data_IF_803006883357
#
_entry.id   IF_803006883357
#
_cell.length_a   1.000
_cell.length_b   1.000
_cell.length_c   1.000
_cell.angle_alpha   90.00
_cell.angle_beta   90.00
_cell.angle_gamma   90.00
#
_symmetry.space_group_name_H-M   'P 1'
#
loop_
_entity.id
_entity.type
_entity.pdbx_description
1 polymer ?
#
# COMPACT_ATOMS: atom_id res chain seq x y z
N UNK A 1 1.57 12.55 5.31
CA UNK A 1 1.97 10.99 4.83
C UNK A 1 0.84 10.07 3.83
N UNK A 2 1.50 9.70 2.56
CA UNK A 2 1.22 8.68 1.99
C UNK A 2 1.51 7.31 2.20
N UNK A 3 0.74 6.44 2.13
CA UNK A 3 1.50 5.02 1.74
C UNK A 3 0.41 4.14 1.28
N UNK A 4 0.99 3.31 1.04
CA UNK A 4 0.50 1.56 -0.05
C UNK A 4 0.66 0.70 1.04
N UNK A 5 -0.54 0.22 1.65
CA UNK A 5 -0.56 -1.01 2.41
C UNK A 5 -1.19 -2.28 1.88
N UNK A 6 -0.30 -3.65 1.97
CA UNK A 6 -0.98 -4.71 1.51
C UNK A 6 -2.08 -5.27 2.47
N UNK A 7 -3.60 -5.46 1.95
CA UNK A 7 -4.78 -5.75 2.86
C UNK A 7 -4.40 -6.92 3.55
N UNK A 8 -4.28 -7.90 2.87
CA UNK A 8 -3.95 -9.32 3.61
C UNK A 8 -2.92 -9.33 4.79
N UNK A 9 -1.47 -8.78 4.36
CA UNK A 9 -0.43 -8.68 5.22
C UNK A 9 -0.43 -7.64 6.07
N UNK A 10 -1.03 -6.32 5.76
CA UNK A 10 -0.52 -5.05 6.68
C UNK A 10 0.51 -4.56 6.49
N UNK A 11 1.46 -5.36 5.78
CA UNK A 11 2.74 -4.45 5.00
C UNK A 11 2.84 -3.39 4.61
N UNK A 12 3.40 -2.75 4.85
CA UNK A 12 3.62 -1.21 3.99
C UNK A 12 4.63 -1.27 3.05
N UNK A 13 4.15 -1.33 1.81
CA UNK A 13 4.88 -1.44 0.33
C UNK A 13 5.53 -0.59 0.04
N UNK A 14 5.15 0.54 0.46
CA UNK A 14 5.09 2.29 -0.24
C UNK A 14 5.10 2.96 0.61
N UNK A 15 6.16 4.17 0.58
CA UNK A 15 5.10 5.50 1.46
C UNK A 15 6.22 6.50 1.66
N UNK A 16 5.80 7.65 1.84
CA UNK A 16 6.61 9.06 2.17
C UNK A 16 5.47 10.10 3.13
N UNK A 17 6.76 11.02 3.74
CA UNK A 17 6.24 11.73 4.36
C UNK A 17 6.35 13.07 3.22
N UNK A 18 5.05 13.89 3.36
CA UNK A 18 5.27 15.00 2.12
C UNK A 18 4.71 16.03 3.13
N UNK A 19 5.07 17.51 2.66
CA UNK A 19 4.53 18.50 3.57
C UNK A 19 2.88 19.08 2.95
N UNK A 20 2.50 18.29 1.56
CA UNK A 20 1.06 18.79 0.91
C UNK A 20 0.89 16.93 0.47
N UNK A 21 -0.12 16.27 0.67
CA UNK A 21 -0.54 15.05 -0.16
C UNK A 21 -1.31 15.59 -1.10
N UNK A 22 -0.53 15.80 -2.44
CA UNK A 22 -1.06 15.71 -4.02
C UNK A 22 -1.17 14.60 -4.92
N UNK A 23 -1.50 15.06 -6.15
CA UNK A 23 -1.48 13.76 -7.05
C UNK A 23 -0.18 13.33 -7.39
N UNK A 24 0.81 14.45 -7.60
CA UNK A 24 2.10 14.31 -8.26
C UNK A 24 3.07 13.43 -6.68
N UNK A 25 2.46 13.48 -5.13
CA UNK A 25 3.44 12.63 -4.41
C UNK A 25 2.53 11.23 -4.43
N UNK A 26 1.45 11.20 -4.61
CA UNK A 26 0.64 9.93 -4.85
C UNK A 26 1.39 9.00 -5.86
N UNK A 27 1.54 9.59 -6.98
CA UNK A 27 2.13 8.82 -8.01
C UNK A 27 3.69 8.15 -8.00
N UNK A 28 4.45 9.15 -6.83
CA UNK A 28 5.40 8.60 -6.66
C UNK A 28 5.47 7.64 -5.92
N UNK A 29 4.57 7.51 -5.06
CA UNK A 29 4.29 6.47 -4.14
C UNK A 29 4.15 4.98 -5.01
N UNK A 30 3.20 4.93 -5.82
CA UNK A 30 2.99 4.17 -7.00
C UNK A 30 4.44 4.02 -7.48
N UNK A 31 4.83 4.53 -8.20
CA UNK A 31 5.73 4.19 -8.54
C UNK A 31 7.90 3.60 -7.86
N UNK A 32 7.44 4.10 -6.42
CA UNK A 32 7.88 3.36 -5.83
C UNK A 32 7.76 2.04 -5.49
N UNK A 33 6.38 1.76 -5.21
CA UNK A 33 6.07 0.21 -5.24
C UNK A 33 6.26 -0.30 -6.36
N UNK A 34 6.18 0.00 -7.72
CA UNK A 34 6.35 -0.52 -8.79
C UNK A 34 7.43 -0.55 -8.63
N UNK A 35 8.61 0.07 -8.74
CA UNK A 35 9.82 -0.23 -9.21
C UNK A 35 10.63 -1.41 -7.80
N UNK A 36 9.83 -1.66 -6.92
CA UNK A 36 10.30 -2.28 -5.41
C UNK A 36 9.74 -4.01 -5.56
N UNK A 37 8.54 -3.79 -5.71
CA UNK A 37 7.95 -5.29 -5.81
C UNK A 37 6.91 -5.51 -7.53
N UNK A 38 7.26 -5.00 -8.22
CA UNK A 38 6.58 -5.33 -9.84
C UNK A 38 6.66 -6.61 -10.45
N UNK A 39 7.94 -6.80 -10.20
CA UNK A 39 8.77 -8.18 -10.59
C UNK A 39 8.37 -9.11 -9.77
N UNK A 40 8.24 -9.15 -8.51
CA UNK A 40 7.80 -9.51 -7.78
C UNK A 40 6.52 -10.33 -7.79
N UNK A 41 5.42 -9.44 -7.84
CA UNK A 41 3.87 -10.15 -7.99
C UNK A 41 3.53 -8.37 -8.54
N UNK A 42 2.96 -8.59 -9.56
CA UNK A 42 2.11 -6.91 -9.77
C UNK A 42 0.97 -6.59 -9.09
N UNK A 43 1.01 -5.37 -8.67
CA UNK A 43 -0.32 -5.07 -7.82
C UNK A 43 -1.44 -5.01 -8.92
N UNK A 44 -2.55 -5.39 -8.82
CA UNK A 44 -3.69 -5.60 -9.27
C UNK A 44 -4.76 -4.52 -9.07
N UNK A 45 -5.14 -4.25 -8.09
CA UNK A 45 -6.05 -3.51 -7.52
C UNK A 45 -5.63 -2.57 -6.61
N UNK A 46 -5.92 -1.04 -6.34
CA UNK A 46 -5.82 -0.25 -5.39
C UNK A 46 -6.90 0.34 -4.61
N UNK A 47 -7.04 0.26 -3.61
CA UNK A 47 -8.55 0.32 -2.94
C UNK A 47 -7.52 2.07 -2.43
N UNK A 48 -8.37 3.15 -2.52
CA UNK A 48 -8.25 4.70 -2.59
C UNK A 48 -9.62 5.13 -1.79
N UNK A 49 -9.24 6.43 -0.70
CA UNK A 49 -10.84 7.08 -1.18
C UNK A 49 -10.66 7.80 -1.77
N UNK A 50 -12.29 9.10 -0.98
CA UNK A 50 -12.18 10.22 -1.68
C UNK A 50 -11.06 11.14 -1.86
N UNK A 51 -9.94 11.01 -1.69
CA UNK A 51 -9.19 12.44 -1.58
C UNK A 51 -9.11 12.99 -2.67
N UNK A 52 -9.04 14.54 -2.51
CA UNK A 52 -8.87 15.07 -3.69
C UNK A 52 -7.48 15.27 -4.73
N UNK A 53 -6.58 14.03 -4.00
CA UNK A 53 -5.15 14.04 -4.78
C UNK A 53 -5.47 12.93 -6.03
N UNK A 54 -6.19 12.03 -5.56
CA UNK A 54 -6.74 10.97 -6.52
C UNK A 54 -7.86 11.45 -7.56
N UNK A 55 -8.29 12.87 -7.14
CA UNK A 55 -9.22 13.22 -8.62
C UNK A 55 -10.95 13.03 -8.06
N UNK A 56 -10.84 12.22 -7.11
CA UNK A 56 -12.39 11.30 -7.00
C UNK A 56 -13.83 12.12 -6.57
N UNK A 57 -13.34 13.53 -6.11
CA UNK A 57 -13.84 14.43 -5.86
C UNK A 57 -15.30 14.51 -7.48
N UNK A 58 -14.62 14.43 -8.40
CA UNK A 58 -15.02 14.66 -9.85
C UNK A 58 -16.05 13.66 -10.20
N UNK A 59 -16.69 12.80 -9.84
CA UNK A 59 -17.26 11.15 -10.02
C UNK A 59 -18.81 11.92 -11.05
N UNK A 60 -18.69 11.13 -11.97
CA UNK A 60 -19.82 11.62 -13.14
C UNK A 60 -21.06 10.48 -12.75
N UNK A 61 -22.52 11.11 -13.13
CA UNK A 61 -23.71 10.29 -12.81
C UNK A 61 -23.37 8.62 -13.33
N UNK A 62 -22.45 8.50 -14.00
CA UNK A 62 -22.60 6.80 -14.00
C UNK A 62 -21.54 6.39 -13.31
N UNK A 63 -21.20 6.86 -12.13
CA UNK A 63 -20.33 6.42 -11.33
C UNK A 63 -18.58 6.17 -11.58
N UNK A 64 -18.34 6.78 -12.77
CA UNK A 64 -17.04 6.90 -13.66
C UNK A 64 -16.50 8.50 -12.92
N UNK A 65 -15.28 8.50 -12.64
CA UNK A 65 -14.27 9.29 -12.96
C UNK A 65 -12.85 9.61 -13.80
N UNK A 66 -12.50 10.69 -14.21
CA UNK A 66 -10.92 10.59 -14.50
C UNK A 66 -10.21 11.87 -14.13
N UNK A 67 -9.36 11.39 -13.62
CA UNK A 67 -8.04 11.79 -13.12
C UNK A 67 -6.75 11.39 -13.97
N UNK A 68 -5.92 12.26 -13.27
CA UNK A 68 -4.38 12.53 -13.83
C UNK A 68 -4.03 11.15 -12.54
N UNK A 69 -4.06 10.56 -11.73
CA UNK A 69 -3.71 10.10 -10.85
C UNK A 69 -4.36 7.88 -11.74
N UNK A 70 -5.63 8.42 -12.20
CA UNK A 70 -6.03 7.38 -12.18
C UNK A 70 -5.53 6.90 -13.74
N UNK A 71 -5.27 7.36 -14.85
CA UNK A 71 -4.73 7.68 -15.85
C UNK A 71 -3.14 6.78 -15.40
N UNK A 72 -2.50 7.26 -14.84
CA UNK A 72 -0.84 6.93 -13.92
C UNK A 72 -1.30 5.56 -13.59
N UNK A 73 -2.25 4.94 -12.80
CA UNK A 73 -2.65 3.63 -12.47
C UNK A 73 -2.54 2.82 -13.39
N UNK A 74 -3.47 3.10 -14.56
CA UNK A 74 -3.68 2.77 -15.92
C UNK A 74 -2.29 2.38 -16.88
N UNK A 75 -1.73 2.96 -16.61
CA UNK A 75 0.13 2.64 -17.55
C UNK A 75 0.31 1.57 -16.52
N UNK A 76 0.47 1.07 -15.39
CA UNK A 76 0.56 -0.68 -14.90
C UNK A 76 -0.53 -1.09 -14.83
N UNK A 77 -1.38 -1.17 -15.43
CA UNK A 77 -2.67 -1.96 -15.75
C UNK A 77 -3.33 -1.95 -13.95
N UNK A 78 -3.21 -1.13 -13.21
CA UNK A 78 -4.04 -1.29 -11.63
C UNK A 78 -5.07 -0.24 -11.53
N UNK A 79 -5.91 -1.18 -11.11
CA UNK A 79 -7.30 -1.17 -11.08
C UNK A 79 -7.87 0.09 -10.10
N UNK A 80 -8.02 1.02 -10.49
CA UNK A 80 -8.54 1.95 -8.97
C UNK A 80 -9.89 1.54 -8.39
N UNK A 81 -10.18 1.18 -7.28
CA UNK A 81 -11.63 1.37 -6.19
C UNK A 81 -11.61 1.94 -5.52
N UNK A 82 -13.01 2.80 -5.20
CA UNK A 82 -13.09 3.76 -4.56
C UNK A 82 -13.55 2.69 -3.60
N UNK A 83 -13.33 3.55 -2.06
CA UNK A 83 -13.69 3.06 -0.87
C UNK A 83 -15.13 3.43 -0.86
N UNK A 84 -16.17 2.77 -0.18
CA UNK A 84 -17.59 2.94 -0.30
C UNK A 84 -17.64 3.56 0.73
N UNK A 85 -18.52 4.84 0.92
CA UNK A 85 -18.86 5.96 1.76
C UNK A 85 -19.59 5.13 2.89
N UNK A 86 -19.01 5.40 4.30
CA UNK A 86 -19.67 5.26 5.38
C UNK A 86 -19.82 3.14 5.56
N UNK A 87 -18.50 2.37 4.67
CA UNK A 87 -17.89 1.26 5.43
C UNK A 87 -16.59 1.37 6.26
N UNK A 88 -16.86 1.80 7.28
CA UNK A 88 -15.33 1.21 7.89
C UNK A 88 -14.66 0.55 8.18
N UNK A 89 -14.89 -0.68 7.85
CA UNK A 89 -13.93 -1.80 7.53
C UNK A 89 -12.78 -2.04 6.29
N UNK A 90 -13.50 -0.86 5.02
CA UNK A 90 -12.13 -0.07 3.98
C UNK A 90 -11.30 0.07 4.74
N UNK A 91 -11.55 1.29 5.35
CA UNK A 91 -10.26 2.03 6.04
C UNK A 91 -9.43 1.92 7.13
N UNK A 92 -10.26 0.89 8.33
CA UNK A 92 -10.07 0.49 9.22
C UNK A 92 -8.50 -0.19 9.66
N UNK A 93 -7.88 -0.81 8.29
CA UNK A 93 -6.27 -1.05 8.41
C UNK A 93 -5.63 0.56 8.58
N UNK A 94 -6.07 1.02 7.86
CA UNK A 94 -4.86 2.56 7.47
C UNK A 94 -5.03 3.27 8.61
N UNK A 95 -6.61 3.46 9.12
CA UNK A 95 -6.72 4.11 10.41
C UNK A 95 -5.66 3.45 11.25
N UNK A 96 -5.54 2.27 11.44
CA UNK A 96 -4.52 1.64 12.78
C UNK A 96 -3.36 1.69 12.06
N UNK A 97 -2.75 1.74 11.21
CA UNK A 97 -1.43 2.12 11.03
C UNK A 97 -1.23 3.98 10.75
N UNK A 98 -1.98 4.66 10.83
CA UNK A 98 -2.05 5.82 11.22
C UNK A 98 -1.79 6.30 12.53
N UNK A 99 -2.53 5.32 13.60
CA UNK A 99 -2.63 5.48 14.95
C UNK A 99 -1.41 4.94 15.33
N UNK A 100 -0.85 4.14 15.10
CA UNK A 100 0.78 3.30 15.33
C UNK A 100 1.85 5.02 14.72
N UNK A 101 1.52 4.78 13.35
CA UNK A 101 2.75 5.95 12.77
C UNK A 101 2.55 7.55 14.23
N UNK A 102 1.27 7.60 14.25
CA UNK A 102 1.53 8.73 15.12
C UNK A 102 1.80 8.78 16.74
N UNK A 103 1.66 7.31 17.39
CA UNK A 103 2.10 7.15 18.48
C UNK A 103 3.81 7.17 18.29
N UNK A 104 4.24 6.37 17.70
CA UNK A 104 5.60 5.57 17.33
C UNK A 104 6.65 6.38 16.39
N UNK A 105 6.28 7.25 15.18
CA UNK A 105 6.82 7.60 14.09
C UNK A 105 8.36 8.70 14.73
N UNK A 106 7.91 9.02 16.26
CA UNK A 106 8.95 10.45 16.75
C UNK A 106 10.29 9.73 16.83
N UNK A 107 9.98 8.25 17.62
CA UNK A 107 11.24 7.24 17.53
C UNK A 107 12.43 7.08 16.58
N UNK A 108 11.81 7.60 15.76
CA UNK A 108 12.62 6.81 14.55
C UNK A 108 13.17 8.20 13.83
N UNK A 109 14.66 8.22 13.14
CA UNK A 109 15.52 8.80 12.57
C UNK A 109 14.48 9.08 11.22
N UNK A 110 13.85 8.50 10.80
CA UNK A 110 13.91 8.88 9.32
C UNK A 110 12.08 7.53 9.40
N UNK A 111 11.46 7.97 8.06
CA UNK A 111 10.07 7.22 7.57
C UNK A 111 10.82 5.70 7.58
N UNK A 112 11.69 5.68 6.78
CA UNK A 112 11.84 4.57 6.23
C UNK A 112 12.15 3.37 7.60
N UNK A 113 12.89 4.39 8.40
CA UNK A 113 13.36 3.41 9.77
C UNK A 113 11.45 3.15 10.48
N UNK A 114 11.34 3.78 10.78
CA UNK A 114 10.03 3.64 11.32
C UNK A 114 9.18 2.56 10.60
N UNK A 115 8.96 2.44 9.39
CA UNK A 115 8.49 1.56 8.29
C UNK A 115 9.27 -0.24 8.28
N UNK A 116 10.13 -0.17 8.03
CA UNK A 116 11.27 -1.28 8.40
C UNK A 116 10.38 -2.01 9.87
N UNK A 117 10.59 -0.85 11.27
CA UNK A 117 10.05 -1.21 12.29
C UNK A 117 8.51 -1.53 12.49
N UNK A 118 8.06 -1.05 11.81
CA UNK A 118 6.10 -1.25 11.76
C UNK A 118 6.32 -2.63 11.19
N UNK A 119 6.84 -2.61 9.93
CA UNK A 119 6.79 -4.39 8.96
C UNK A 119 7.37 -5.45 9.95
N UNK A 120 8.43 -5.20 11.07
CA UNK A 120 9.03 -6.12 11.39
C UNK A 120 8.74 -6.51 12.65
N UNK A 121 7.56 -5.96 13.24
CA UNK A 121 7.29 -6.00 14.80
C UNK A 121 5.92 -7.17 14.73
N UNK A 122 5.67 -7.63 15.42
CA UNK A 122 4.26 -8.15 15.51
C UNK A 122 2.99 -7.95 15.49
N UNK A 123 2.08 -8.22 14.86
CA UNK A 123 0.80 -7.04 14.71
C UNK A 123 -0.20 -8.06 14.72
N UNK A 124 -1.07 -7.48 15.80
CA UNK A 124 -1.98 -8.16 16.66
C UNK A 124 -3.75 -8.52 15.56
N UNK A 125 -3.34 -8.16 14.45
CA UNK A 125 -4.64 -8.86 13.47
C UNK A 125 -4.16 -9.85 12.79
N UNK A 126 -2.75 -9.89 12.85
CA UNK A 126 -2.14 -11.44 12.32
C UNK A 126 -2.31 -12.72 12.97
N UNK A 127 -1.35 -14.20 12.77
CA UNK A 127 -1.38 -15.04 13.78
C UNK A 127 -0.28 -14.27 14.98
N UNK A 128 -0.97 -13.53 15.85
CA UNK A 128 -0.25 -13.52 17.61
C UNK A 128 -0.12 -14.28 17.94
N UNK A 129 0.03 -15.48 18.00
CA UNK A 129 -0.03 -16.99 18.58
C UNK A 129 1.84 -17.14 18.43
N UNK A 130 1.75 -17.24 17.09
CA UNK A 130 3.67 -17.50 16.27
C UNK A 130 3.99 -15.90 16.15
N UNK A 131 3.74 -14.73 16.99
CA UNK A 131 4.08 -13.55 16.80
C UNK A 131 4.38 -13.12 15.21
N UNK A 132 3.50 -13.58 14.36
CA UNK A 132 3.30 -12.96 12.96
C UNK A 132 3.47 -11.62 12.43
N UNK A 133 4.81 -11.27 12.12
CA UNK A 133 5.01 -9.60 11.61
C UNK A 133 4.18 -9.53 10.20
N UNK A 134 4.02 -8.06 9.54
CA UNK A 134 3.62 -7.94 8.65
C UNK A 134 4.46 -8.50 7.07
N UNK A 135 5.47 -8.45 7.81
CA UNK A 135 6.89 -9.10 6.47
C UNK A 135 6.54 -10.24 6.32
N UNK A 136 6.75 -11.52 7.59
CA UNK A 136 6.23 -12.35 7.40
C UNK A 136 5.10 -12.82 6.74
N UNK A 137 3.75 -12.20 7.38
CA UNK A 137 2.50 -12.33 6.51
C UNK A 137 2.70 -11.93 5.15
N UNK A 138 3.41 -11.13 4.89
CA UNK A 138 3.34 -10.60 3.60
C UNK A 138 3.88 -12.34 2.51
N UNK A 139 5.25 -12.68 2.68
CA UNK A 139 5.63 -13.81 2.31
C UNK A 139 5.06 -14.96 2.09
N UNK A 140 4.60 -15.29 3.33
CA UNK A 140 3.81 -16.55 3.31
C UNK A 140 2.38 -16.35 2.54
N UNK A 141 1.94 -15.21 2.17
CA UNK A 141 0.47 -15.19 1.02
C UNK A 141 0.85 -14.97 0.01
N UNK A 142 2.46 -14.79 -0.22
CA UNK A 142 2.60 -14.63 -1.77
C UNK A 142 1.78 -15.70 -2.72
N UNK A 143 1.68 -15.00 -4.05
CA UNK A 143 0.90 -16.22 -4.66
C UNK A 143 1.91 -17.23 -5.48
N UNK A 144 1.72 -18.66 -5.53
CA UNK A 144 2.61 -19.14 -6.24
C UNK A 144 3.68 -18.19 -7.52
N UNK A 145 3.23 -18.07 -8.32
CA UNK A 145 4.01 -16.70 -9.80
C UNK A 145 4.89 -16.07 -8.42
N UNK A 146 4.70 -15.50 -7.62
CA UNK A 146 5.82 -14.84 -6.88
C UNK A 146 7.00 -15.28 -6.52
N UNK A 147 6.96 -16.97 -6.66
CA UNK A 147 8.14 -18.04 -6.31
C UNK A 147 9.05 -18.43 -7.05
N UNK A 148 8.25 -18.24 -8.00
CA UNK A 148 8.46 -18.69 -9.92
C UNK A 148 9.62 -17.64 -10.10
N UNK A 149 9.49 -16.36 -9.85
CA UNK A 149 10.13 -14.77 -9.78
C UNK A 149 11.37 -14.68 -9.18
N UNK A 150 11.59 -14.86 -8.04
CA UNK A 150 12.56 -15.23 -6.89
C UNK A 150 13.19 -16.49 -7.60
N UNK A 151 12.65 -17.48 -7.98
CA UNK A 151 13.38 -18.58 -8.22
C UNK A 151 14.51 -17.81 -9.99
N UNK A 152 13.56 -17.79 -10.76
CA UNK A 152 14.00 -16.97 -11.63
C UNK A 152 15.26 -15.82 -11.55
N UNK A 153 15.06 -14.69 -11.18
CA UNK A 153 16.06 -13.89 -10.39
C UNK A 153 17.17 -14.68 -9.75
N UNK A 154 16.98 -15.31 -8.64
CA UNK A 154 17.98 -15.45 -8.41
C UNK A 154 19.04 -16.93 -8.74
N UNK A 155 18.38 -17.83 -9.78
CA UNK A 155 19.12 -18.84 -10.23
C UNK A 155 19.50 -18.92 -11.57
N UNK A 156 18.60 -17.55 -12.20
CA UNK A 156 18.75 -17.91 -13.71
C UNK A 156 17.79 -18.65 -14.69
N UNK A 157 16.89 -19.37 -14.00
CA UNK A 157 16.21 -20.31 -14.60
C UNK A 157 15.27 -19.72 -15.84
#
# INVERSE_FOLDING_TARGET
>A
VCVILDDASRMVLAGGEFFEINTENSKRVIDQMVERYWWLCPLRELIMDHGSEFGAHRIHDDGSWSSEFKDHLKKYGIKPILARIKHPQTNGKLERFFGEYKRHRSAFSSFEEFINWYNDRPHGSLNFQSLETPERAFRRKMPLEAYFAIGHRLFGL
#
